data_IF_529745309777
#
_entry.id   IF_529745309777
#
_cell.length_a   1.000
_cell.length_b   1.000
_cell.length_c   1.000
_cell.angle_alpha   90.00
_cell.angle_beta   90.00
_cell.angle_gamma   90.00
#
_symmetry.space_group_name_H-M   'P 1'
#
loop_
_entity.id
_entity.type
_entity.pdbx_description
1 polymer ?
#
# COMPACT_ATOMS: atom_id res chain seq x y z
N UNK A 1 -15.62 -66.69 -50.41
CA UNK A 1 -15.44 -64.99 -50.81
C UNK A 1 -16.19 -64.22 -49.86
N UNK A 2 -15.67 -63.76 -48.46
CA UNK A 2 -16.28 -63.02 -47.53
C UNK A 2 -15.48 -61.70 -47.56
N UNK A 3 -16.33 -61.22 -47.78
CA UNK A 3 -15.56 -59.47 -48.36
C UNK A 3 -15.47 -58.54 -46.71
N UNK A 4 -14.42 -58.00 -46.49
CA UNK A 4 -14.38 -56.93 -45.14
C UNK A 4 -14.60 -55.70 -45.47
N UNK A 5 -15.80 -55.29 -44.63
CA UNK A 5 -16.15 -53.91 -44.13
C UNK A 5 -15.02 -53.30 -43.53
N UNK A 6 -15.24 -51.88 -43.44
CA UNK A 6 -14.01 -51.26 -42.54
C UNK A 6 -15.56 -50.71 -41.77
N UNK A 7 -14.87 -50.54 -40.38
CA UNK A 7 -15.39 -49.68 -39.13
C UNK A 7 -14.30 -48.67 -38.73
N UNK A 8 -15.05 -47.30 -39.21
CA UNK A 8 -14.57 -46.14 -38.72
C UNK A 8 -14.37 -46.14 -37.42
N UNK A 9 -13.27 -45.68 -36.62
CA UNK A 9 -12.87 -45.11 -35.43
C UNK A 9 -13.02 -43.81 -35.42
N UNK A 10 -13.71 -43.94 -34.05
CA UNK A 10 -13.90 -42.52 -33.52
C UNK A 10 -12.67 -41.07 -33.02
N UNK A 11 -12.83 -40.17 -33.96
CA UNK A 11 -11.60 -39.11 -33.44
C UNK A 11 -12.40 -38.50 -32.10
N UNK A 12 -11.81 -38.98 -31.16
CA UNK A 12 -11.86 -38.21 -29.87
C UNK A 12 -11.17 -36.66 -29.98
N UNK A 13 -11.72 -35.70 -30.21
CA UNK A 13 -11.27 -34.29 -30.02
C UNK A 13 -10.70 -33.94 -28.40
N UNK A 14 -9.93 -33.77 -28.47
CA UNK A 14 -8.98 -33.41 -26.75
C UNK A 14 -9.12 -31.60 -27.20
N UNK A 15 -10.46 -31.52 -26.19
CA UNK A 15 -9.97 -30.20 -25.94
C UNK A 15 -8.97 -29.62 -24.78
N UNK A 16 -7.88 -29.04 -25.09
CA UNK A 16 -6.72 -28.40 -24.27
C UNK A 16 -7.09 -27.05 -23.85
N UNK A 17 -7.69 -27.29 -22.36
CA UNK A 17 -8.01 -25.90 -21.71
C UNK A 17 -6.83 -25.23 -21.93
N UNK A 18 -6.49 -24.16 -22.30
CA UNK A 18 -5.37 -23.40 -22.22
C UNK A 18 -6.04 -22.83 -20.45
N UNK A 19 -5.37 -22.76 -19.49
CA UNK A 19 -5.35 -22.49 -17.98
C UNK A 19 -4.50 -20.90 -18.23
N UNK A 20 -4.96 -20.19 -18.31
CA UNK A 20 -4.35 -18.55 -18.64
C UNK A 20 -4.14 -18.61 -16.73
N UNK A 21 -2.79 -19.12 -16.82
CA UNK A 21 -1.97 -18.58 -15.12
C UNK A 21 -1.78 -17.09 -15.44
N UNK A 22 -2.63 -16.45 -14.84
CA UNK A 22 -2.23 -14.65 -14.98
C UNK A 22 -0.86 -14.99 -14.05
N UNK A 23 -0.06 -14.43 -13.86
CA UNK A 23 1.29 -14.50 -13.02
C UNK A 23 1.13 -13.27 -12.32
N UNK A 24 1.00 -13.81 -10.72
CA UNK A 24 1.04 -13.33 -10.04
C UNK A 24 2.08 -12.55 -10.51
N UNK A 25 2.12 -10.86 -9.69
CA UNK A 25 3.88 -10.32 -9.51
C UNK A 25 4.16 -10.69 -8.75
N UNK A 26 5.35 -11.45 -8.87
CA UNK A 26 6.74 -11.59 -8.17
C UNK A 26 7.41 -10.29 -7.45
N UNK A 27 7.52 -10.06 -6.70
CA UNK A 27 8.38 -8.90 -6.05
C UNK A 27 9.34 -9.70 -7.07
N UNK A 28 9.81 -7.99 -7.32
CA UNK A 28 11.64 -7.55 -7.83
C UNK A 28 12.52 -8.57 -6.91
N UNK A 29 13.56 -9.08 -6.91
CA UNK A 29 14.19 -9.40 -5.77
C UNK A 29 14.85 -8.08 -4.88
N UNK A 30 15.49 -7.16 -5.90
CA UNK A 30 16.01 -5.81 -4.76
C UNK A 30 14.75 -5.34 -4.27
N UNK A 31 13.20 -5.00 -4.45
CA UNK A 31 12.37 -4.47 -3.82
C UNK A 31 12.28 -5.04 -2.73
N UNK A 32 12.27 -6.97 -2.85
CA UNK A 32 12.21 -7.77 -1.43
C UNK A 32 13.10 -7.39 -0.95
N UNK A 33 14.44 -7.45 -0.77
CA UNK A 33 14.96 -6.94 -0.06
C UNK A 33 14.88 -5.47 0.69
N UNK A 34 14.76 -4.74 0.04
CA UNK A 34 14.97 -3.46 0.53
C UNK A 34 13.53 -3.14 1.89
N UNK A 35 12.41 -3.76 1.11
CA UNK A 35 10.97 -4.25 2.20
C UNK A 35 11.34 -5.06 3.54
N UNK A 36 12.14 -6.32 3.00
CA UNK A 36 13.14 -6.96 4.32
C UNK A 36 13.96 -6.23 5.13
N UNK A 37 14.71 -5.03 4.41
CA UNK A 37 15.51 -4.39 5.53
C UNK A 37 14.37 -3.82 6.93
N UNK A 38 13.32 -3.45 6.40
CA UNK A 38 12.29 -2.77 7.14
C UNK A 38 12.23 -3.21 8.99
N UNK A 39 11.99 -2.86 9.26
CA UNK A 39 11.19 -3.14 11.05
C UNK A 39 10.05 -4.06 10.60
N UNK A 40 10.06 -4.70 11.41
CA UNK A 40 8.05 -5.59 11.87
C UNK A 40 7.56 -4.54 12.00
N UNK A 41 7.27 -3.66 13.37
CA UNK A 41 7.14 -2.51 14.09
C UNK A 41 7.22 -0.82 13.20
N UNK A 42 6.40 -0.47 12.58
CA UNK A 42 6.70 0.78 11.98
C UNK A 42 5.52 1.68 12.40
N UNK A 43 6.05 3.32 12.90
CA UNK A 43 4.99 4.16 13.36
C UNK A 43 4.79 4.81 12.41
N UNK A 44 3.40 5.20 12.11
CA UNK A 44 3.04 6.38 10.87
C UNK A 44 3.35 7.44 11.98
N UNK A 45 4.19 8.66 11.28
CA UNK A 45 4.22 10.37 11.66
C UNK A 45 3.44 11.39 10.42
N UNK A 46 2.72 11.52 11.05
CA UNK A 46 1.66 13.24 10.67
C UNK A 46 2.91 14.12 10.16
N UNK A 47 2.32 14.99 10.01
CA UNK A 47 2.76 16.23 9.53
C UNK A 47 2.66 17.18 11.26
N UNK A 48 3.35 16.98 11.75
CA UNK A 48 3.52 17.17 13.53
C UNK A 48 4.68 17.31 14.01
N UNK A 49 5.02 18.21 15.07
CA UNK A 49 6.29 17.66 15.83
C UNK A 49 6.47 16.54 16.21
N UNK A 50 7.41 15.58 16.30
CA UNK A 50 7.64 14.09 16.62
C UNK A 50 8.76 14.41 17.36
N UNK A 51 9.05 13.95 18.61
CA UNK A 51 10.17 13.34 18.97
C UNK A 51 10.06 12.03 19.29
N UNK A 52 10.94 11.20 18.55
CA UNK A 52 10.95 9.99 18.43
C UNK A 52 12.54 9.19 19.09
N UNK A 53 13.16 10.21 19.44
CA UNK A 53 14.83 9.55 19.20
C UNK A 53 14.32 8.54 20.80
N UNK A 54 12.89 8.28 21.38
CA UNK A 54 12.79 7.52 22.51
C UNK A 54 12.56 6.15 22.07
N UNK A 55 11.97 5.87 21.45
CA UNK A 55 11.74 4.56 20.19
C UNK A 55 12.58 3.79 20.31
N UNK A 56 12.64 2.26 19.96
CA UNK A 56 13.29 1.18 20.39
C UNK A 56 14.26 1.26 19.01
N UNK A 57 15.43 0.46 18.59
CA UNK A 57 16.35 0.49 17.65
C UNK A 57 15.73 -0.07 16.45
N UNK A 58 14.28 -1.44 16.94
CA UNK A 58 13.89 -2.42 16.14
C UNK A 58 12.57 -1.70 15.81
N UNK A 59 12.36 -0.48 15.94
CA UNK A 59 10.83 0.03 15.25
C UNK A 59 11.20 1.08 14.18
N UNK A 60 10.86 1.24 13.09
CA UNK A 60 10.85 2.22 12.27
C UNK A 60 10.10 3.50 12.10
N UNK A 61 10.07 4.26 11.62
CA UNK A 61 9.18 5.43 11.26
C UNK A 61 8.45 5.45 9.74
N UNK A 62 7.08 5.51 9.50
CA UNK A 62 6.96 5.87 8.22
C UNK A 62 6.12 7.47 8.32
N UNK A 63 7.15 8.28 7.43
CA UNK A 63 6.89 9.62 7.78
C UNK A 63 6.09 10.78 6.91
N UNK A 64 4.83 11.75 7.37
CA UNK A 64 4.51 12.46 5.60
C UNK A 64 5.75 13.82 5.32
N UNK A 65 6.48 13.32 4.29
CA UNK A 65 7.68 14.31 4.17
C UNK A 65 6.87 15.76 3.28
N UNK A 66 5.65 14.65 2.34
CA UNK A 66 5.10 16.06 1.53
C UNK A 66 3.38 15.59 1.74
N UNK A 67 2.67 16.59 1.31
CA UNK A 67 1.25 16.61 0.92
C UNK A 67 0.79 17.34 -0.16
N UNK A 68 0.52 16.48 -1.26
CA UNK A 68 -0.39 17.28 -2.43
C UNK A 68 -1.55 17.41 -1.78
N UNK A 69 -2.35 18.54 -1.87
CA UNK A 69 -3.45 19.13 -1.80
C UNK A 69 -4.12 18.86 -3.47
N UNK A 70 -5.21 18.10 -4.01
CA UNK A 70 -5.85 18.23 -5.06
C UNK A 70 -7.16 19.09 -5.28
N UNK A 71 -7.43 19.73 -6.22
CA UNK A 71 -8.22 20.74 -6.11
C UNK A 71 -8.65 20.75 -7.78
N UNK A 72 -9.59 20.51 -7.94
CA UNK A 72 -9.92 20.87 -9.47
C UNK A 72 -8.69 20.49 -10.44
N UNK A 73 -7.98 21.18 -11.46
CA UNK A 73 -7.12 21.16 -11.90
C UNK A 73 -5.89 21.81 -11.50
N UNK A 74 -5.74 22.12 -10.08
CA UNK A 74 -4.76 22.54 -9.47
C UNK A 74 -4.21 21.46 -8.60
N UNK A 75 -2.74 21.85 -8.15
CA UNK A 75 -1.95 20.79 -6.94
C UNK A 75 -1.57 21.78 -6.18
N UNK A 76 -1.56 21.69 -5.06
CA UNK A 76 -0.68 22.42 -3.93
C UNK A 76 0.03 21.81 -3.19
N UNK A 77 1.47 22.01 -3.29
CA UNK A 77 2.41 21.18 -2.70
C UNK A 77 2.76 21.72 -1.33
N UNK A 78 2.57 21.13 0.19
CA UNK A 78 3.08 21.47 1.19
C UNK A 78 4.09 20.51 1.52
N UNK A 79 5.24 21.07 1.41
CA UNK A 79 6.13 20.01 2.00
C UNK A 79 6.11 20.53 3.64
N UNK A 80 6.57 18.91 4.50
CA UNK A 80 6.67 18.87 5.99
C UNK A 80 7.38 20.21 6.74
N UNK A 81 6.31 20.91 7.32
CA UNK A 81 6.77 22.31 8.04
C UNK A 81 7.39 22.20 9.41
N UNK A 82 7.21 20.56 10.26
CA UNK A 82 7.54 20.07 11.57
C UNK A 82 8.39 19.29 11.24
N UNK A 83 9.16 19.57 12.41
CA UNK A 83 10.61 18.86 12.86
C UNK A 83 9.92 16.90 13.44
N UNK A 84 10.79 16.29 12.18
CA UNK A 84 10.79 14.60 13.07
C UNK A 84 12.09 14.89 13.41
N UNK A 85 12.15 14.26 14.86
CA UNK A 85 13.48 14.09 15.33
C UNK A 85 13.61 12.43 15.71
N UNK A 86 14.55 11.79 15.17
CA UNK A 86 14.80 10.37 15.22
C UNK A 86 16.36 10.34 15.72
N UNK A 87 16.31 8.89 15.74
CA UNK A 87 18.05 8.73 15.85
C UNK A 87 18.53 8.77 14.88
N UNK A 88 20.31 9.04 14.28
CA UNK A 88 20.56 8.58 13.17
C UNK A 88 20.37 7.20 12.70
N UNK A 89 20.28 5.97 13.25
CA UNK A 89 19.83 4.65 12.80
C UNK A 89 18.78 4.25 12.63
N UNK A 90 17.58 5.08 13.41
CA UNK A 90 16.09 5.00 12.67
C UNK A 90 15.78 4.42 11.60
N UNK A 91 15.38 3.71 10.77
CA UNK A 91 15.10 2.99 9.96
C UNK A 91 13.66 4.41 9.26
N UNK A 92 13.94 5.01 8.20
CA UNK A 92 12.83 5.99 7.65
C UNK A 92 12.04 5.72 7.13
N UNK A 93 11.01 6.36 6.66
CA UNK A 93 10.32 6.35 4.96
C UNK A 93 9.35 7.26 5.02
N UNK A 94 9.78 7.90 3.64
CA UNK A 94 9.29 9.13 3.60
C UNK A 94 8.18 8.56 3.04
N UNK A 95 6.76 9.06 3.24
CA UNK A 95 5.26 9.36 2.73
C UNK A 95 5.31 10.54 2.06
N UNK A 96 4.75 10.30 0.38
CA UNK A 96 3.78 11.29 0.13
C UNK A 96 2.31 11.10 0.21
N UNK A 97 1.58 12.24 0.92
CA UNK A 97 0.62 11.61 0.73
C UNK A 97 -0.38 12.88 -0.14
N UNK A 98 -1.32 12.10 -0.21
CA UNK A 98 -2.12 13.06 -1.06
C UNK A 98 -3.53 13.51 -1.00
N UNK A 99 -4.29 14.10 -0.79
CA UNK A 99 -5.37 14.48 -0.61
C UNK A 99 -6.31 15.20 -1.67
N UNK A 100 -7.56 14.32 -1.63
CA UNK A 100 -7.92 14.45 -3.11
C UNK A 100 -9.76 15.51 -2.35
N UNK A 101 -9.59 16.73 -2.64
CA UNK A 101 -10.84 17.35 -1.98
C UNK A 101 -11.97 16.86 -2.63
N UNK A 102 -12.83 16.36 -1.72
CA UNK A 102 -14.55 16.02 -2.02
C UNK A 102 -15.24 17.32 -2.15
N UNK A 103 -15.50 18.76 -1.99
CA UNK A 103 -15.43 19.77 -2.20
C UNK A 103 -15.22 20.73 -3.64
N UNK A 104 -14.32 20.48 -3.99
CA UNK A 104 -13.84 20.86 -5.35
C UNK A 104 -13.14 19.35 -6.12
N UNK A 105 -14.00 18.29 -6.29
CA UNK A 105 -12.84 17.15 -7.23
C UNK A 105 -11.63 17.32 -8.35
N UNK A 106 -11.08 16.96 -7.85
CA UNK A 106 -9.39 16.62 -8.42
C UNK A 106 -9.88 16.58 -9.99
N UNK A 107 -9.26 17.20 -11.40
CA UNK A 107 -9.39 16.93 -12.39
C UNK A 107 -9.03 15.32 -13.10
N UNK A 108 -8.11 15.16 -12.63
CA UNK A 108 -7.37 13.97 -12.32
C UNK A 108 -6.75 13.69 -13.52
N UNK A 109 -5.98 14.65 -14.01
CA UNK A 109 -5.70 14.99 -15.28
C UNK A 109 -3.90 14.73 -15.38
N UNK A 110 -3.23 14.84 -16.64
CA UNK A 110 -1.40 14.41 -16.72
C UNK A 110 -0.57 15.22 -15.58
N UNK A 111 -1.33 16.45 -15.17
CA UNK A 111 -0.48 17.20 -14.75
C UNK A 111 -0.99 17.35 -13.12
N UNK A 112 -1.85 16.74 -12.95
CA UNK A 112 -1.71 16.33 -11.04
C UNK A 112 -0.87 14.76 -11.57
N UNK A 113 -1.13 14.36 -12.00
CA UNK A 113 -0.34 12.75 -12.63
C UNK A 113 1.00 12.88 -12.00
N UNK A 114 1.49 13.81 -12.65
CA UNK A 114 3.50 13.99 -12.90
C UNK A 114 3.49 14.60 -11.71
N UNK A 115 2.64 15.49 -10.86
CA UNK A 115 3.02 16.47 -9.93
C UNK A 115 3.33 15.19 -8.48
N UNK A 116 2.54 14.34 -8.61
CA UNK A 116 2.53 13.41 -7.73
C UNK A 116 3.38 12.58 -7.85
N UNK A 117 4.03 12.16 -9.26
CA UNK A 117 4.90 10.84 -9.79
C UNK A 117 6.39 11.92 -9.87
N UNK A 118 6.64 13.05 -9.58
CA UNK A 118 7.44 13.87 -9.19
C UNK A 118 7.82 13.78 -7.99
N UNK A 119 7.39 14.06 -7.19
CA UNK A 119 7.25 13.72 -5.29
C UNK A 119 7.78 12.94 -5.18
N UNK A 120 6.72 11.47 -5.04
CA UNK A 120 7.28 10.26 -4.98
C UNK A 120 8.64 10.08 -5.78
N UNK A 121 8.88 10.11 -6.79
CA UNK A 121 10.78 9.81 -7.16
C UNK A 121 11.47 10.81 -6.47
N UNK A 122 10.68 12.09 -6.29
CA UNK A 122 11.91 13.07 -4.90
C UNK A 122 12.31 12.53 -3.87
N UNK A 123 10.94 11.79 -2.87
CA UNK A 123 11.06 11.39 -2.07
C UNK A 123 11.81 10.12 -2.16
N UNK A 124 11.75 9.23 -3.08
CA UNK A 124 12.92 7.35 -3.23
C UNK A 124 14.13 8.46 -3.23
N UNK A 125 14.66 9.49 -4.27
CA UNK A 125 16.35 9.32 -4.19
C UNK A 125 16.34 9.83 -2.85
N UNK A 126 15.98 10.60 -2.19
CA UNK A 126 16.45 10.66 -0.40
C UNK A 126 16.13 9.86 0.23
N UNK A 127 15.68 8.66 -0.21
CA UNK A 127 15.27 7.41 1.24
C UNK A 127 16.58 6.76 1.37
N UNK A 128 17.04 6.72 2.49
CA UNK A 128 18.03 5.49 2.92
C UNK A 128 17.65 4.00 3.08
N UNK A 129 16.31 3.33 3.08
CA UNK A 129 15.67 2.95 3.41
C UNK A 129 15.39 1.72 2.11
N UNK A 130 16.19 2.68 1.26
CA UNK A 130 15.28 2.53 -0.37
C UNK A 130 13.67 2.13 -0.27
N UNK A 131 12.87 2.76 0.28
CA UNK A 131 11.56 2.37 0.37
C UNK A 131 10.83 3.89 0.41
N UNK A 132 9.66 4.11 -0.38
CA UNK A 132 8.52 5.15 -0.27
C UNK A 132 7.62 4.75 -0.26
N UNK A 133 6.54 5.66 0.59
CA UNK A 133 5.62 4.92 0.34
C UNK A 133 4.71 6.17 0.15
N UNK A 134 3.40 6.08 -0.87
CA UNK A 134 2.29 6.67 -1.65
C UNK A 134 0.99 6.42 -0.28
N UNK A 135 1.00 7.53 0.28
CA UNK A 135 -0.98 7.58 0.69
C UNK A 135 -1.91 8.28 0.13
N UNK A 136 -2.86 7.22 -0.88
CA UNK A 136 -3.42 8.54 -1.34
C UNK A 136 -4.98 7.23 -1.75
N UNK A 137 -5.71 7.91 -0.84
CA UNK A 137 -6.87 7.24 -0.72
C UNK A 137 -7.82 7.78 -2.26
N UNK A 138 -8.40 6.82 -2.87
CA UNK A 138 -9.33 6.99 -3.86
C UNK A 138 -10.62 6.53 -3.74
N UNK A 139 -11.14 6.53 -4.54
CA UNK A 139 -13.06 6.81 -4.65
C UNK A 139 -13.00 5.79 -5.96
N UNK A 140 -13.41 5.13 -5.92
CA UNK A 140 -14.01 3.96 -7.20
C UNK A 140 -14.29 4.80 -8.48
N UNK A 141 -14.25 5.96 -8.58
CA UNK A 141 -14.39 6.47 -9.97
C UNK A 141 -12.80 6.98 -10.44
N UNK A 142 -12.15 6.95 -9.39
CA UNK A 142 -10.85 7.55 -9.51
C UNK A 142 -9.41 5.80 -9.16
N UNK A 143 -9.93 5.11 -9.37
CA UNK A 143 -9.21 4.20 -9.20
C UNK A 143 -8.13 4.17 -10.67
N UNK A 144 -8.74 4.17 -11.60
CA UNK A 144 -8.04 4.27 -12.81
C UNK A 144 -6.84 4.98 -12.94
N UNK A 145 -6.97 6.30 -12.30
CA UNK A 145 -5.73 6.60 -11.89
C UNK A 145 -5.20 6.43 -11.11
N UNK A 146 -5.02 6.04 -10.00
CA UNK A 146 -4.11 5.52 -9.30
C UNK A 146 -3.39 4.52 -9.85
N UNK A 147 -4.31 3.19 -10.08
CA UNK A 147 -3.51 2.14 -10.87
C UNK A 147 -2.63 3.21 -12.47
N UNK A 148 -2.62 3.79 -12.96
CA UNK A 148 -2.08 4.24 -13.97
C UNK A 148 -0.57 4.83 -13.20
N UNK A 149 -1.49 5.78 -12.57
CA UNK A 149 0.35 6.36 -11.50
C UNK A 149 0.85 5.75 -10.71
N UNK A 150 0.47 4.08 -10.43
CA UNK A 150 1.45 3.24 -9.46
C UNK A 150 2.27 2.57 -10.42
N UNK A 151 1.69 2.04 -11.83
CA UNK A 151 2.15 1.50 -12.87
C UNK A 151 3.45 2.81 -13.63
N UNK A 152 2.82 3.74 -13.75
CA UNK A 152 4.26 4.55 -14.08
C UNK A 152 5.36 5.08 -13.09
N UNK A 153 5.18 5.34 -11.53
CA UNK A 153 5.76 5.12 -10.74
C UNK A 153 7.06 3.95 -10.23
N UNK A 154 6.42 3.20 -10.73
CA UNK A 154 7.04 1.39 -10.66
C UNK A 154 8.39 1.11 -12.16
N UNK A 155 7.65 1.86 -13.31
CA UNK A 155 8.15 1.54 -14.60
C UNK A 155 9.49 2.98 -14.01
N UNK A 156 9.76 3.84 -13.41
CA UNK A 156 10.48 5.37 -13.42
C UNK A 156 11.02 4.68 -11.78
N UNK A 157 10.55 4.42 -11.05
CA UNK A 157 11.35 3.99 -9.80
C UNK A 157 12.49 3.07 -9.53
N UNK A 158 13.73 3.28 -9.68
CA UNK A 158 14.96 1.82 -9.51
C UNK A 158 14.18 0.54 -9.32
N UNK A 159 14.77 -0.31 -9.57
CA UNK A 159 14.46 -1.68 -9.57
C UNK A 159 14.83 -2.00 -7.91
N UNK A 160 15.47 -2.09 -7.47
CA UNK A 160 15.88 -1.55 -5.77
C UNK A 160 15.30 -0.92 -4.82
N UNK A 161 14.27 -0.07 -5.74
CA UNK A 161 13.81 1.14 -4.81
C UNK A 161 12.03 0.45 -4.88
N UNK A 162 11.65 -0.14 -3.18
CA UNK A 162 10.44 -0.42 -3.12
C UNK A 162 9.27 0.84 -3.01
N UNK A 163 7.82 0.87 -3.43
CA UNK A 163 6.81 1.35 -3.44
C UNK A 163 5.71 0.78 -3.07
N UNK A 164 5.93 0.80 -1.70
CA UNK A 164 5.04 0.82 -0.79
C UNK A 164 3.57 2.08 -0.61
N UNK A 165 1.97 1.11 -0.99
CA UNK A 165 1.07 2.38 -1.04
C UNK A 165 -0.12 1.84 0.26
N UNK A 166 -0.57 2.73 0.84
CA UNK A 166 -1.57 2.61 2.10
C UNK A 166 -2.90 1.99 1.41
N UNK A 167 -3.48 1.62 1.37
CA UNK A 167 -5.03 1.00 1.34
C UNK A 167 -5.80 1.09 2.10
N UNK A 168 -7.37 1.52 1.55
CA UNK A 168 -8.64 1.54 2.27
C UNK A 168 -8.48 0.04 2.73
N UNK A 169 -8.83 -0.16 3.91
CA UNK A 169 -9.44 -2.22 3.99
C UNK A 169 -10.53 -2.62 3.27
N UNK A 170 -10.91 -1.87 3.02
CA UNK A 170 -12.48 -2.23 1.38
C UNK A 170 -11.47 -2.55 0.41
N UNK A 171 -10.79 -2.17 -0.08
CA UNK A 171 -10.12 -2.59 -1.25
C UNK A 171 -9.70 -3.82 -1.20
N UNK A 172 -9.35 -4.52 0.37
CA UNK A 172 -8.68 -5.60 0.16
C UNK A 172 -9.51 -6.82 1.37
N UNK A 173 -10.57 -6.29 1.57
CA UNK A 173 -12.02 -6.79 2.28
C UNK A 173 -13.14 -7.55 1.03
N UNK A 174 -13.03 -6.97 -0.14
CA UNK A 174 -14.34 -7.58 -1.04
C UNK A 174 -14.04 -7.38 -2.68
N UNK A 175 -13.57 -6.27 -2.68
CA UNK A 175 -13.01 -5.78 -4.40
C UNK A 175 -12.01 -6.28 -4.92
N UNK A 176 -12.34 -6.35 -6.68
CA UNK A 176 -10.78 -7.14 -7.42
C UNK A 176 -10.00 -6.40 -7.67
N UNK A 177 -10.12 -4.83 -8.27
CA UNK A 177 -9.33 -3.79 -9.05
C UNK A 177 -8.42 -3.93 -8.40
N UNK A 178 -7.56 -4.14 -6.94
CA UNK A 178 -6.46 -4.29 -6.08
C UNK A 178 -5.53 -4.85 -7.04
N UNK A 179 -6.01 -6.15 -7.38
CA UNK A 179 -4.86 -7.11 -7.82
C UNK A 179 -4.12 -6.09 -8.94
N UNK A 180 -4.60 -5.63 -9.61
CA UNK A 180 -3.74 -4.88 -10.66
C UNK A 180 -2.94 -3.92 -10.16
N UNK A 181 -2.74 -3.44 -8.88
CA UNK A 181 -2.22 -2.51 -8.40
C UNK A 181 -0.59 -2.81 -8.54
N UNK A 182 0.40 -2.42 -8.85
CA UNK A 182 1.82 -2.85 -9.17
C UNK A 182 2.40 -1.83 -8.26
N UNK A 183 2.07 -2.21 -6.78
CA UNK A 183 3.52 -1.79 -5.63
C UNK A 183 3.62 -2.74 -4.89
N UNK A 184 4.89 -3.15 -4.31
CA UNK A 184 5.37 -3.98 -4.09
C UNK A 184 5.35 -4.55 -2.42
N UNK A 185 4.71 -3.37 -2.01
CA UNK A 185 3.76 -3.37 -0.09
C UNK A 185 2.80 -2.98 -0.60
N UNK A 186 1.63 -3.42 0.22
CA UNK A 186 -0.06 -2.68 0.18
C UNK A 186 -0.13 -2.98 1.45
N UNK A 187 -0.12 -1.41 2.26
CA UNK A 187 -0.74 -1.78 3.65
C UNK A 187 -2.34 -1.15 3.91
N UNK A 188 -2.85 -2.29 3.95
CA UNK A 188 -4.64 -1.67 3.96
C UNK A 188 -4.67 -1.18 5.64
N UNK A 189 -5.59 -0.54 5.84
CA UNK A 189 -5.63 0.16 7.10
C UNK A 189 -6.75 -0.26 7.62
N UNK A 190 -6.62 -1.28 8.91
CA UNK A 190 -7.97 -1.82 9.28
C UNK A 190 -8.17 -0.78 10.79
N UNK A 191 -8.74 0.54 10.11
CA UNK A 191 -8.95 1.51 11.18
C UNK A 191 -9.71 2.46 10.57
N UNK A 192 -10.68 3.31 11.21
CA UNK A 192 -11.66 4.12 10.75
C UNK A 192 -12.32 3.78 9.50
N UNK A 193 -13.00 2.66 9.42
CA UNK A 193 -13.26 1.79 8.14
C UNK A 193 -15.24 2.13 7.81
N UNK A 194 -15.13 3.24 8.82
CA UNK A 194 -16.88 3.58 8.70
C UNK A 194 -18.03 2.34 8.62
N UNK A 195 -18.64 2.84 7.64
CA UNK A 195 -20.11 1.80 7.80
C UNK A 195 -19.52 0.46 7.38
N UNK A 196 -18.65 0.67 6.80
CA UNK A 196 -17.56 -1.38 6.70
C UNK A 196 -17.17 -1.41 7.69
N UNK A 197 -16.88 -1.56 8.94
CA UNK A 197 -15.98 -1.48 10.35
C UNK A 197 -16.36 -3.31 10.70
N UNK A 198 -17.40 -3.21 10.83
CA UNK A 198 -18.32 -4.63 11.35
C UNK A 198 -18.24 -5.57 10.57
N UNK A 199 -18.51 -5.61 9.66
CA UNK A 199 -18.37 -6.65 8.22
C UNK A 199 -16.94 -6.86 7.75
N UNK A 200 -15.91 -6.01 7.73
CA UNK A 200 -14.62 -5.88 7.69
C UNK A 200 -13.68 -6.64 8.74
N UNK A 201 -14.05 -6.08 10.03
CA UNK A 201 -13.64 -7.00 11.01
C UNK A 201 -14.12 -8.45 11.06
N UNK A 202 -15.30 -8.66 10.84
CA UNK A 202 -15.86 -10.10 11.19
C UNK A 202 -15.10 -10.72 9.68
N UNK A 203 -14.88 -9.97 8.49
CA UNK A 203 -14.33 -11.02 7.83
C UNK A 203 -12.92 -11.42 8.08
N UNK A 204 -12.01 -10.04 9.03
CA UNK A 204 -10.89 -10.21 9.42
C UNK A 204 -10.53 -11.61 10.50
N UNK A 205 -11.58 -11.87 11.21
CA UNK A 205 -11.49 -12.46 13.21
C UNK A 205 -11.94 -13.85 11.79
N UNK A 206 -13.03 -14.58 10.97
CA UNK A 206 -12.97 -15.11 10.23
C UNK A 206 -12.15 -16.18 9.28
N UNK A 207 -11.28 -15.60 8.75
CA UNK A 207 -10.60 -15.63 7.61
C UNK A 207 -9.08 -15.56 8.20
N UNK A 208 -8.79 -14.94 9.58
CA UNK A 208 -7.45 -14.93 10.09
C UNK A 208 -6.76 -13.92 9.22
N UNK A 209 -7.23 -13.00 8.19
CA UNK A 209 -6.51 -11.87 7.48
C UNK A 209 -7.03 -11.25 6.16
N UNK A 210 -6.59 -10.52 5.51
CA UNK A 210 -6.87 -10.50 4.40
C UNK A 210 -7.20 -11.18 3.19
N UNK A 211 -7.98 -11.48 2.74
CA UNK A 211 -8.19 -12.67 1.69
C UNK A 211 -7.06 -12.25 0.65
N UNK A 212 -7.27 -10.86 -0.09
CA UNK A 212 -6.44 -10.78 -1.18
C UNK A 212 -4.76 -11.03 -0.55
N UNK A 213 -3.75 -11.57 -1.60
CA UNK A 213 -2.60 -11.56 -1.22
C UNK A 213 -1.83 -10.72 -1.16
N UNK A 214 -1.58 -9.48 -1.77
CA UNK A 214 -1.02 -8.79 -1.53
C UNK A 214 -1.39 -7.79 -0.53
N UNK A 215 -2.68 -7.95 -0.02
CA UNK A 215 -2.79 -7.30 1.18
C UNK A 215 -2.02 -8.42 2.83
N UNK A 216 -1.37 -9.52 2.36
CA UNK A 216 -1.27 -10.06 3.57
C UNK A 216 -0.02 -9.49 4.34
N UNK A 217 0.95 -9.09 3.47
CA UNK A 217 2.55 -8.58 4.16
C UNK A 217 2.18 -7.64 5.19
N UNK A 218 1.31 -6.65 5.01
CA UNK A 218 1.36 -5.77 6.03
C UNK A 218 -0.12 -5.33 6.49
N UNK A 219 -0.18 -4.53 7.76
CA UNK A 219 -1.69 -3.73 7.71
C UNK A 219 -1.23 -2.74 8.82
N UNK A 220 -2.08 -1.92 8.99
CA UNK A 220 -2.49 -0.60 9.40
C UNK A 220 -3.14 -0.61 10.14
N UNK A 221 -3.14 -0.01 12.04
CA UNK A 221 -3.72 -0.09 12.74
C UNK A 221 -3.78 1.56 13.20
N UNK A 222 -4.92 2.13 13.83
CA UNK A 222 -4.93 3.22 14.53
C UNK A 222 -4.49 3.19 16.25
N UNK A 223 -3.81 3.46 16.93
CA UNK A 223 -3.68 3.14 18.30
C UNK A 223 -4.94 3.73 19.81
N UNK A 224 -6.14 4.40 18.57
CA UNK A 224 -6.87 4.45 19.44
C UNK A 224 -8.47 3.91 19.41
N UNK A 225 -7.95 2.48 18.31
CA UNK A 225 -8.85 1.96 18.03
C UNK A 225 -8.83 0.14 18.79
N UNK A 226 -9.86 -0.74 18.85
CA UNK A 226 -9.61 -1.93 18.73
C UNK A 226 -8.58 -2.84 18.42
N UNK A 227 -8.01 -3.39 18.43
CA UNK A 227 -6.58 -3.80 17.45
C UNK A 227 -7.06 -4.98 16.64
N UNK A 228 -6.78 -5.10 15.48
CA UNK A 228 -7.42 -6.12 14.51
C UNK A 228 -5.72 -7.25 15.21
N UNK A 229 -6.52 -8.21 15.13
CA UNK A 229 -5.36 -9.69 15.47
C UNK A 229 -5.31 -10.74 14.56
N UNK A 230 -4.28 -10.40 13.30
CA UNK A 230 -4.39 -10.79 12.35
C UNK A 230 -2.83 -10.90 11.95
N UNK A 231 -2.16 -11.81 11.59
CA UNK A 231 -0.83 -12.57 10.96
C UNK A 231 -0.83 -11.27 9.35
N UNK A 232 0.60 -10.66 10.10
CA UNK A 232 1.22 -9.23 8.83
C UNK A 232 2.87 -9.63 9.31
N UNK A 233 3.21 -9.59 8.35
CA UNK A 233 5.17 -9.77 8.04
C UNK A 233 5.43 -7.62 8.94
N UNK A 234 4.92 -7.26 8.65
CA UNK A 234 4.81 -5.56 8.93
C UNK A 234 3.83 -5.06 9.33
N UNK A 235 3.43 -4.34 10.55
CA UNK A 235 2.21 -3.51 11.64
C UNK A 235 2.84 -2.03 11.21
N UNK A 236 1.74 -1.14 11.00
CA UNK A 236 2.15 0.16 10.71
C UNK A 236 0.64 0.74 12.31
N UNK A 237 1.35 1.34 12.84
CA UNK A 237 0.47 1.80 13.95
C UNK A 237 0.52 3.33 13.48
N UNK A 238 -1.04 4.22 13.53
CA UNK A 238 -1.37 5.37 13.15
C UNK A 238 -1.94 5.77 14.48
N UNK A 239 -1.46 7.27 14.85
CA UNK A 239 -1.71 7.51 16.57
C UNK A 239 -2.42 9.33 15.84
N UNK A 240 -4.17 9.39 16.01
CA UNK A 240 -4.58 10.73 15.79
C UNK A 240 -3.64 11.86 16.88
N UNK A 241 -2.68 11.85 17.31
CA UNK A 241 -1.71 12.81 18.50
C UNK A 241 -0.46 12.37 18.14
N UNK A 242 0.51 13.45 18.41
CA UNK A 242 1.90 12.83 18.46
C UNK A 242 2.43 11.94 19.17
N UNK A 243 3.42 11.42 19.09
CA UNK A 243 3.44 10.58 19.64
C UNK A 243 4.02 10.21 21.20
N UNK A 244 3.53 9.94 21.80
CA UNK A 244 4.49 9.72 23.19
C UNK A 244 5.02 8.07 23.60
N UNK A 245 5.59 7.88 24.66
CA UNK A 245 6.38 6.97 25.43
C UNK A 245 4.86 5.99 25.83
N UNK A 246 4.19 6.59 26.43
CA UNK A 246 2.81 6.08 26.99
C UNK A 246 1.58 5.65 25.86
N UNK A 247 1.68 6.09 24.37
CA UNK A 247 0.73 5.52 23.73
C UNK A 247 1.54 4.15 22.54
N UNK A 248 2.99 4.36 22.81
CA UNK A 248 4.00 3.03 22.31
C UNK A 248 3.65 2.18 23.46
N UNK A 249 3.29 2.37 24.97
CA UNK A 249 3.43 1.21 25.40
C UNK A 249 2.19 0.48 25.21
N UNK A 250 1.19 1.24 25.10
CA UNK A 250 -0.46 1.15 24.76
C UNK A 250 -0.59 -0.19 23.42
N UNK A 251 0.62 -0.49 22.52
CA UNK A 251 0.54 -0.88 21.69
C UNK A 251 1.46 -1.90 21.38
N UNK A 252 2.30 -2.28 22.62
CA UNK A 252 3.14 -3.31 22.73
C UNK A 252 2.30 -4.54 22.70
#
# INVERSE_FOLDING_TARGET
MLTFAPRHAPLVALLTAALWLLPAATPRAGTASSLAALPPTMLWAWERHEDLRWLPSTVGVAYVAITLELTAGQVRLRPRAYRLLVRPETVVVPVVHVDASWRQPPALDAAQHEAIAAQVLKAARGARSRVVQLDFEVRRSQRGFLLALVGDLRRRLPADVALSVTALASWCAGDYWIGALEADEVVPMAFRMARDDGKIRGLLAEQGGFVRPRCRGALGMATDEAPVRVASARRYFFSPRSWDQDTWRRIQ
#
